data_IF_962825679121
#
_entry.id   IF_962825679121
#
_cell.length_a   1.000
_cell.length_b   1.000
_cell.length_c   1.000
_cell.angle_alpha   90.00
_cell.angle_beta   90.00
_cell.angle_gamma   90.00
#
_symmetry.space_group_name_H-M   'P 1'
#
loop_
_entity.id
_entity.type
_entity.pdbx_description
1 polymer ?
#
# COMPACT_ATOMS: atom_id res chain seq x y z
N UNK A 1 -13.96 11.57 16.00
CA UNK A 1 -14.72 10.60 15.49
C UNK A 1 -14.57 9.10 15.09
N UNK A 2 -12.77 9.20 15.50
CA UNK A 2 -11.91 7.90 16.05
C UNK A 2 -12.39 7.48 16.94
N UNK A 3 -13.10 7.99 18.60
CA UNK A 3 -13.50 7.84 19.72
C UNK A 3 -14.61 7.04 19.58
N UNK A 4 -15.32 6.65 18.56
CA UNK A 4 -17.32 6.32 18.22
C UNK A 4 -16.89 4.54 17.16
N UNK A 5 -15.73 4.36 16.42
CA UNK A 5 -15.81 3.38 15.53
C UNK A 5 -13.79 3.08 15.58
N UNK A 6 -12.94 2.52 17.08
CA UNK A 6 -11.64 2.05 16.65
C UNK A 6 -11.13 1.14 15.67
N UNK A 7 -11.87 0.58 15.32
CA UNK A 7 -11.97 -0.74 13.55
C UNK A 7 -11.92 0.24 12.52
N UNK A 8 -12.44 1.41 12.35
CA UNK A 8 -12.60 2.00 11.40
C UNK A 8 -11.18 2.45 10.75
N UNK A 9 -10.27 2.87 11.75
CA UNK A 9 -8.68 3.37 11.87
C UNK A 9 -8.15 2.64 11.24
N UNK A 10 -8.13 1.78 11.98
CA UNK A 10 -7.16 0.00 11.55
C UNK A 10 -7.79 -0.62 9.95
N UNK A 11 -9.29 -0.66 9.56
CA UNK A 11 -9.54 -0.72 8.45
C UNK A 11 -9.22 0.37 7.23
N UNK A 12 -9.22 1.32 7.22
CA UNK A 12 -9.04 2.70 6.67
C UNK A 12 -7.32 2.53 5.97
N UNK A 13 -6.16 2.17 7.23
CA UNK A 13 -5.15 2.15 7.49
C UNK A 13 -4.73 0.77 6.08
N UNK A 14 -5.25 -0.95 6.51
CA UNK A 14 -5.23 -1.57 5.40
C UNK A 14 -5.56 -1.18 4.35
N UNK A 15 -6.93 -0.83 3.73
CA UNK A 15 -7.44 -0.61 2.57
C UNK A 15 -6.71 0.46 1.88
N UNK A 16 -6.32 1.71 2.44
CA UNK A 16 -5.25 2.75 1.89
C UNK A 16 -3.58 2.12 1.38
N UNK A 17 -3.18 1.34 2.54
CA UNK A 17 -1.95 0.33 2.05
C UNK A 17 -2.43 -0.60 1.32
N UNK A 18 -3.70 -1.35 0.72
CA UNK A 18 -3.99 -2.47 0.41
C UNK A 18 -3.75 -1.41 -1.68
N UNK A 19 -4.50 -0.38 -1.32
CA UNK A 19 -4.36 0.95 -2.26
C UNK A 19 -2.71 1.34 -2.87
N UNK A 20 -2.26 1.59 -1.93
CA UNK A 20 -0.65 1.79 -2.45
C UNK A 20 -0.14 0.71 -3.22
N UNK A 21 0.07 -0.68 -2.32
CA UNK A 21 0.16 -1.80 -3.11
C UNK A 21 0.28 -2.08 -4.45
N UNK A 22 -1.34 -2.08 -4.44
CA UNK A 22 -1.40 -1.86 -6.36
C UNK A 22 -0.78 -0.94 -6.92
N UNK A 23 -1.47 0.16 -6.16
CA UNK A 23 -0.33 1.56 -6.93
C UNK A 23 1.10 1.42 -7.31
N UNK A 24 1.32 1.19 -6.49
CA UNK A 24 2.95 1.06 -6.90
C UNK A 24 3.43 -0.20 -8.00
N UNK A 25 2.87 -1.85 -8.10
CA UNK A 25 2.61 -2.06 -9.26
C UNK A 25 2.39 -1.38 -10.71
N UNK A 26 1.58 -0.54 -10.49
CA UNK A 26 0.69 0.53 -11.78
C UNK A 26 2.37 1.24 -12.32
N UNK A 27 3.08 2.07 -11.01
CA UNK A 27 3.82 2.84 -11.50
C UNK A 27 5.35 2.11 -11.57
N UNK A 28 5.29 0.92 -11.18
CA UNK A 28 6.80 0.19 -11.76
C UNK A 28 6.76 0.35 -13.17
N UNK A 29 5.84 0.10 -14.24
CA UNK A 29 6.18 -0.67 -15.18
C UNK A 29 6.49 0.89 -16.18
N UNK A 30 5.70 1.56 -15.79
CA UNK A 30 6.08 2.67 -17.17
C UNK A 30 7.73 3.23 -16.23
N UNK A 31 8.07 3.25 -14.97
CA UNK A 31 8.99 3.53 -14.44
C UNK A 31 10.47 2.95 -14.71
N UNK A 32 10.54 1.74 -15.29
CA UNK A 32 11.50 0.72 -15.96
C UNK A 32 11.37 0.75 -17.43
N UNK A 33 10.14 0.58 -18.00
CA UNK A 33 9.72 0.20 -19.75
C UNK A 33 9.07 -1.24 -19.39
N UNK A 34 8.78 -1.48 -20.11
CA UNK A 34 8.00 -2.40 -20.60
C UNK A 34 9.06 -4.03 -21.02
N UNK A 35 10.12 -3.51 -21.71
CA UNK A 35 10.91 -4.21 -22.03
C UNK A 35 11.69 -5.22 -20.78
N UNK A 36 12.20 -4.03 -20.07
CA UNK A 36 13.04 -4.40 -18.50
C UNK A 36 11.92 -4.71 -17.70
N UNK A 37 10.64 -4.75 -17.78
CA UNK A 37 9.79 -5.22 -16.43
C UNK A 37 9.93 -6.51 -16.74
N UNK A 38 9.90 -7.18 -17.72
CA UNK A 38 9.92 -8.50 -18.08
C UNK A 38 11.41 -9.40 -17.24
N UNK A 39 12.44 -8.65 -17.24
CA UNK A 39 13.62 -9.18 -17.26
C UNK A 39 13.41 -9.37 -15.18
N UNK A 40 12.61 -8.18 -14.58
CA UNK A 40 13.00 -8.26 -13.03
C UNK A 40 13.10 -9.52 -12.46
N UNK A 41 13.49 -9.91 -11.43
CA UNK A 41 13.30 -10.96 -10.87
C UNK A 41 12.37 -11.44 -10.16
N UNK A 42 11.31 -12.22 -9.91
CA UNK A 42 9.67 -11.80 -9.30
C UNK A 42 9.98 -11.56 -7.66
N UNK A 43 10.76 -11.93 -7.01
CA UNK A 43 11.06 -11.42 -5.43
C UNK A 43 11.76 -10.19 -5.97
N UNK A 44 12.09 -9.61 -6.61
CA UNK A 44 12.06 -8.32 -6.63
C UNK A 44 10.86 -7.19 -6.40
N UNK A 45 10.24 -7.30 -7.37
CA UNK A 45 8.49 -7.18 -7.62
C UNK A 45 7.65 -7.19 -6.27
N UNK A 46 8.15 -8.22 -5.63
CA UNK A 46 7.14 -8.65 -4.22
C UNK A 46 8.20 -7.76 -3.24
N UNK A 47 9.53 -7.70 -3.30
CA UNK A 47 9.73 -6.55 -2.30
C UNK A 47 9.72 -5.35 -2.43
N UNK A 48 9.69 -4.70 -3.95
CA UNK A 48 9.33 -3.49 -3.97
C UNK A 48 8.02 -3.20 -3.90
N UNK A 49 6.90 -3.53 -3.66
CA UNK A 49 5.50 -3.95 -3.74
C UNK A 49 5.50 -3.58 -1.77
N UNK A 50 6.23 -4.37 -1.39
CA UNK A 50 6.00 -4.15 0.08
C UNK A 50 7.06 -2.95 0.42
N UNK A 51 8.44 -2.64 0.26
CA UNK A 51 9.02 -1.83 0.67
C UNK A 51 8.35 -0.31 0.15
N UNK A 52 7.30 -0.03 -0.70
CA UNK A 52 6.74 0.96 -1.45
C UNK A 52 5.30 1.01 -0.46
N UNK A 53 4.65 -0.10 -0.16
CA UNK A 53 3.63 0.02 0.99
C UNK A 53 4.06 0.53 2.35
N UNK A 54 4.90 -0.27 2.79
CA UNK A 54 5.34 0.38 3.67
C UNK A 54 5.98 1.71 4.18
N UNK A 55 6.71 2.84 3.24
CA UNK A 55 7.19 3.31 2.97
C UNK A 55 5.79 4.34 2.92
N UNK A 56 4.64 4.38 2.41
CA UNK A 56 3.53 4.92 1.92
C UNK A 56 2.61 4.89 3.37
N UNK A 57 2.51 3.83 4.27
CA UNK A 57 2.30 4.20 5.54
C UNK A 57 2.71 5.14 6.52
N UNK A 58 4.46 4.84 5.97
CA UNK A 58 5.40 5.75 7.25
C UNK A 58 5.30 7.39 6.94
N UNK A 59 4.83 7.70 5.76
CA UNK A 59 4.62 8.68 5.34
C UNK A 59 2.75 9.14 5.34
N UNK A 60 1.86 8.60 6.02
CA UNK A 60 1.03 8.48 6.49
C UNK A 60 0.91 9.51 7.95
N UNK A 61 1.35 8.16 8.43
CA UNK A 61 1.82 8.27 10.26
C UNK A 61 2.78 9.56 10.34
N UNK A 62 3.79 10.06 9.42
CA UNK A 62 4.60 11.21 9.43
C UNK A 62 3.58 12.44 9.48
N UNK A 63 2.69 12.60 8.10
CA UNK A 63 1.77 13.50 8.21
C UNK A 63 0.82 13.76 9.38
N UNK A 64 0.59 12.86 10.06
CA UNK A 64 -0.61 13.04 11.29
C UNK A 64 0.69 13.06 12.56
N UNK A 65 1.49 12.93 12.36
CA UNK A 65 2.70 13.48 13.94
C UNK A 65 2.61 14.65 13.30
N UNK A 66 2.70 15.19 11.96
CA UNK A 66 2.93 16.93 11.92
C UNK A 66 1.82 17.57 12.12
N UNK A 67 0.52 17.32 11.54
CA UNK A 67 -0.84 17.94 12.36
C UNK A 67 -0.89 18.12 13.56
N UNK A 68 -0.43 16.56 14.46
CA UNK A 68 -0.61 16.85 15.82
C UNK A 68 0.09 17.97 16.37
N UNK A 69 1.58 17.97 15.78
CA UNK A 69 2.40 18.85 16.54
C UNK A 69 2.39 20.25 15.72
N UNK A 70 2.09 20.44 14.67
CA UNK A 70 2.22 21.96 14.07
C UNK A 70 0.36 22.52 13.74
N UNK A 71 -0.17 21.79 13.56
CA UNK A 71 -1.80 22.57 13.46
C UNK A 71 -2.75 22.05 14.36
N UNK A 72 -2.20 21.30 16.07
CA UNK A 72 -3.27 21.13 17.04
C UNK A 72 -4.22 19.52 16.40
N UNK A 73 -4.12 19.26 15.50
CA UNK A 73 -4.51 18.09 15.24
C UNK A 73 -4.76 17.16 16.66
N UNK A 74 -5.69 15.70 16.32
CA UNK A 74 -4.85 15.06 17.70
C UNK A 74 -5.57 13.44 16.88
N UNK A 75 -4.90 13.06 15.90
CA UNK A 75 -4.89 11.77 14.96
C UNK A 75 -4.22 11.63 15.71
N UNK A 76 -3.10 10.96 16.53
CA UNK A 76 -2.24 9.86 17.16
C UNK A 76 -3.03 9.59 18.27
N UNK A 77 -4.11 10.35 18.60
CA UNK A 77 -4.40 10.20 19.82
C UNK A 77 -2.82 10.21 21.42
N UNK A 78 -2.38 10.79 20.59
CA UNK A 78 -0.59 10.58 22.03
C UNK A 78 -0.53 9.37 22.15
N UNK A 79 -0.56 8.59 21.40
CA UNK A 79 -0.57 7.07 21.85
C UNK A 79 0.95 6.24 20.81
N UNK A 80 1.53 5.42 21.20
CA UNK A 80 2.43 4.85 20.60
C UNK A 80 2.01 3.75 19.51
N UNK A 81 0.79 3.05 21.03
CA UNK A 81 -0.11 2.04 20.36
C UNK A 81 -1.08 2.64 18.90
N UNK A 82 -1.70 3.23 18.63
CA UNK A 82 -2.37 3.77 18.03
C UNK A 82 -1.72 3.45 16.26
N UNK A 83 -0.47 4.58 16.83
CA UNK A 83 0.56 4.52 15.16
C UNK A 83 1.34 3.19 15.04
N UNK A 84 1.59 2.25 16.53
CA UNK A 84 1.83 1.20 15.59
C UNK A 84 1.22 -0.01 15.26
N UNK A 85 -0.09 0.24 15.11
CA UNK A 85 -1.18 -0.60 15.24
C UNK A 85 -1.63 -0.28 13.52
N UNK A 86 -1.96 1.21 13.36
CA UNK A 86 -1.99 1.54 12.02
C UNK A 86 -0.85 1.32 11.34
N UNK A 87 0.50 1.09 11.28
CA UNK A 87 1.86 1.03 10.66
C UNK A 87 1.60 -0.39 10.51
N UNK A 88 1.31 -1.71 11.60
CA UNK A 88 0.98 -2.88 11.12
C UNK A 88 0.08 -3.07 10.13
N UNK A 89 -1.18 -2.14 10.62
CA UNK A 89 -2.55 -2.84 9.35
C UNK A 89 -2.05 -2.34 7.70
N UNK A 90 -1.30 -0.76 8.02
CA UNK A 90 -1.14 -0.71 6.28
C UNK A 90 0.47 -1.84 5.91
N UNK A 91 1.04 -1.91 6.98
CA UNK A 91 1.81 -2.65 5.92
C UNK A 91 1.69 -4.53 6.07
N UNK A 92 0.87 -4.79 6.59
CA UNK A 92 0.08 -6.33 6.39
C UNK A 92 -0.53 -6.45 5.32
N UNK A 93 -1.20 -5.07 4.49
CA UNK A 93 -1.51 -5.23 3.33
C UNK A 93 -0.89 -5.33 1.92
N UNK A 94 0.48 -4.66 2.35
CA UNK A 94 1.81 -4.70 1.75
C UNK A 94 2.01 -6.21 1.42
N UNK A 95 2.48 -7.18 2.56
CA UNK A 95 3.01 -8.29 2.91
C UNK A 95 2.12 -9.07 1.79
N UNK A 96 0.72 -9.10 2.03
CA UNK A 96 -0.39 -9.77 1.18
C UNK A 96 0.22 -9.70 0.16
N UNK A 97 0.01 -8.06 -0.95
CA UNK A 97 0.33 -7.50 -2.20
C UNK A 97 1.52 -7.78 -2.55
N UNK A 98 2.50 -7.97 -1.58
CA UNK A 98 3.72 -8.68 -2.74
C UNK A 98 4.06 -10.12 -2.83
N UNK A 99 3.31 -10.54 -1.90
CA UNK A 99 3.01 -12.29 -2.39
C UNK A 99 2.13 -12.01 -3.65
N UNK A 100 1.33 -11.82 -3.25
CA UNK A 100 -0.07 -12.18 -4.87
C UNK A 100 1.31 -11.65 -5.60
N UNK A 101 1.80 -10.34 -5.88
CA UNK A 101 2.46 -9.63 -7.20
C UNK A 101 3.56 -10.58 -7.84
N UNK A 102 4.69 -11.20 -6.35
CA UNK A 102 5.68 -12.37 -6.79
C UNK A 102 4.82 -13.92 -7.49
N UNK A 103 3.34 -13.99 -6.79
CA UNK A 103 3.11 -15.39 -7.42
C UNK A 103 2.57 -14.84 -9.09
N UNK A 104 1.80 -14.02 -9.03
CA UNK A 104 1.71 -13.32 -10.43
C UNK A 104 2.63 -13.49 -11.74
N UNK A 105 4.26 -12.93 -11.19
CA UNK A 105 4.41 -12.74 -12.46
C UNK A 105 5.49 -14.15 -12.87
N UNK A 106 5.54 -15.01 -11.55
CA UNK A 106 6.03 -16.34 -11.11
C UNK A 106 5.09 -17.29 -12.24
N UNK A 107 4.06 -17.22 -11.77
CA UNK A 107 3.39 -18.69 -12.50
C UNK A 107 2.19 -17.62 -13.49
N UNK A 108 2.65 -16.72 -14.35
CA UNK A 108 1.90 -16.03 -15.39
C UNK A 108 0.51 -15.15 -15.19
N UNK A 109 -0.24 -15.71 -14.44
CA UNK A 109 -1.36 -14.58 -14.41
C UNK A 109 -1.99 -14.73 -12.81
N UNK A 110 -2.42 -14.08 -12.65
CA UNK A 110 -3.38 -13.92 -11.28
C UNK A 110 -4.79 -12.81 -11.49
N UNK A 111 -5.90 -14.25 -12.12
CA UNK A 111 -6.78 -12.90 -12.77
C UNK A 111 -7.43 -12.17 -11.91
N UNK A 112 -7.61 -11.77 -10.91
CA UNK A 112 -7.70 -11.01 -9.83
C UNK A 112 -7.06 -9.50 -9.98
N UNK A 113 -5.74 -9.69 -9.83
CA UNK A 113 -4.78 -8.59 -10.29
C UNK A 113 -5.26 -8.06 -11.70
N UNK A 114 -5.25 -8.79 -13.02
CA UNK A 114 -5.60 -8.51 -14.09
C UNK A 114 -6.89 -7.71 -13.80
N UNK A 115 -7.47 -8.30 -13.39
CA UNK A 115 -8.96 -7.53 -13.63
C UNK A 115 -9.14 -6.16 -13.17
N UNK A 116 -8.63 -6.26 -11.75
CA UNK A 116 -7.90 -4.76 -11.47
C UNK A 116 -7.52 -3.65 -11.92
N UNK A 117 -5.85 -4.45 -12.24
CA UNK A 117 -5.28 -3.34 -13.19
C UNK A 117 -6.36 -3.32 -14.41
N UNK A 118 -7.12 -4.00 -15.20
CA UNK A 118 -7.77 -3.22 -16.50
C UNK A 118 -9.06 -2.86 -16.14
N UNK A 119 -9.38 -2.53 -14.85
CA UNK A 119 -10.40 -1.99 -14.44
C UNK A 119 -10.13 -0.44 -14.41
N UNK A 120 -8.97 -0.48 -13.72
CA UNK A 120 -8.14 1.30 -13.65
C UNK A 120 -7.82 1.61 -14.95
N UNK A 121 -7.41 0.92 -15.80
CA UNK A 121 -7.14 1.55 -17.39
C UNK A 121 -8.45 1.57 -18.33
N UNK A 122 -9.67 1.05 -18.07
CA UNK A 122 -10.77 1.51 -18.86
C UNK A 122 -11.51 2.87 -17.92
N UNK A 123 -11.77 2.82 -16.58
CA UNK A 123 -11.75 3.79 -16.01
C UNK A 123 -11.22 5.47 -16.95
N UNK A 124 -10.22 5.21 -17.17
CA UNK A 124 -9.20 6.43 -17.75
C UNK A 124 -8.70 6.24 -19.39
N UNK A 125 -10.05 6.32 -20.12
CA UNK A 125 -10.33 6.29 -21.55
C UNK A 125 -11.50 7.11 -21.71
#
# INVERSE_FOLDING_TARGET
MYSILPWWDIFLHFASGALLGFLSFIILKPLIGENNFKTLPPLFIGMYILLFTVSGAALWEFWEFAGDQLLGFDSQLNSLTDTMTDMISGSLSGVILSIMGFLHIKNGSFKFLDKFINAIKKSHK
#
